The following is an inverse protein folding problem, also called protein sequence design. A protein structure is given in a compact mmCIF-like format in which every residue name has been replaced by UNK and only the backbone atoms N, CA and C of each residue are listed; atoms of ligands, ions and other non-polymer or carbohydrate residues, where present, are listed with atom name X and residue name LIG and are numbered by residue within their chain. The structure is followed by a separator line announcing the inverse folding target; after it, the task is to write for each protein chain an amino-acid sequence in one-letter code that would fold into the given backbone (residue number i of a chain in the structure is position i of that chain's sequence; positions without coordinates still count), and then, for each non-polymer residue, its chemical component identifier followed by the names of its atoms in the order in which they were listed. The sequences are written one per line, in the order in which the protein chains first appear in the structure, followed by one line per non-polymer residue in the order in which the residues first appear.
data_IF_757803565100
#
_entry.id   IF_757803565100
#
_cell.length_a   1.000
_cell.length_b   1.000
_cell.length_c   1.000
_cell.angle_alpha   90.00
_cell.angle_beta   90.00
_cell.angle_gamma   90.00
#
_symmetry.space_group_name_H-M   'P 1'
#
loop_
_entity.id
_entity.type
_entity.pdbx_description
1 polymer ?
#
# COMPACT_ATOMS: atom_id res chain seq x y z
N UNK A 1 1.24 -13.18 -19.62
CA UNK A 1 1.47 -13.24 -18.37
C UNK A 1 3.31 -12.75 -18.43
N UNK A 2 4.17 -12.71 -19.13
CA UNK A 2 5.20 -13.03 -18.98
C UNK A 2 5.44 -11.40 -19.78
N UNK A 3 4.75 -10.73 -20.63
CA UNK A 3 5.06 -9.13 -20.64
C UNK A 3 4.25 -8.52 -19.56
N UNK A 4 3.27 -8.69 -18.58
CA UNK A 4 2.87 -7.96 -17.58
C UNK A 4 3.86 -7.89 -16.35
N UNK A 5 4.56 -9.01 -15.99
CA UNK A 5 5.70 -9.00 -15.52
C UNK A 5 6.67 -8.14 -15.74
N UNK A 6 7.06 -8.24 -17.32
CA UNK A 6 8.23 -7.11 -17.69
C UNK A 6 8.34 -6.17 -17.97
N UNK A 7 6.80 -5.51 -18.25
CA UNK A 7 6.22 -4.20 -17.88
C UNK A 7 5.65 -4.16 -16.63
N UNK A 8 5.18 -4.20 -16.22
CA UNK A 8 4.68 -4.05 -14.03
C UNK A 8 5.65 -4.36 -13.50
N UNK A 9 6.64 -5.68 -13.36
CA UNK A 9 7.21 -5.97 -12.30
C UNK A 9 7.80 -5.43 -11.58
N UNK A 10 9.00 -3.92 -12.10
CA UNK A 10 8.95 -2.69 -11.61
C UNK A 10 8.36 -2.08 -10.28
N UNK A 11 7.35 -1.64 -10.91
CA UNK A 11 6.31 -1.23 -10.52
C UNK A 11 6.12 -2.15 -8.56
N UNK A 12 5.29 -3.21 -9.25
CA UNK A 12 5.16 -4.04 -8.21
C UNK A 12 5.98 -3.99 -6.77
N UNK A 13 7.61 -4.49 -7.60
CA UNK A 13 8.38 -4.27 -6.58
C UNK A 13 8.53 -2.90 -5.70
N UNK A 14 8.41 -2.05 -6.36
CA UNK A 14 8.06 -0.37 -5.52
C UNK A 14 7.32 -0.43 -5.02
N UNK A 15 6.10 -0.73 -5.30
CA UNK A 15 5.08 -0.85 -4.20
C UNK A 15 5.11 -1.98 -2.78
N UNK A 16 5.77 -2.93 -3.07
CA UNK A 16 6.25 -3.98 -2.07
C UNK A 16 7.32 -3.17 -1.19
N UNK A 17 8.54 -2.30 -1.81
CA UNK A 17 9.05 -1.75 -1.42
C UNK A 17 9.07 -0.69 -0.09
N UNK A 18 7.72 -0.16 -1.16
CA UNK A 18 6.88 0.99 0.01
C UNK A 18 6.35 0.52 1.16
N UNK A 19 5.45 -0.96 0.34
CA UNK A 19 5.02 -1.17 2.13
C UNK A 19 5.65 -1.63 2.97
N UNK A 20 7.19 -2.48 2.70
CA UNK A 20 8.08 -2.85 4.07
C UNK A 20 8.46 -1.36 4.44
N UNK A 21 9.15 -0.23 3.63
CA UNK A 21 9.19 1.16 4.39
C UNK A 21 8.13 1.78 5.20
N UNK A 22 6.94 1.64 5.05
CA UNK A 22 5.58 2.17 5.63
C UNK A 22 5.32 1.42 6.79
N UNK A 23 5.98 0.03 6.43
CA UNK A 23 5.81 -1.42 7.90
C UNK A 23 6.55 -0.64 8.86
N UNK A 24 7.48 -0.53 8.77
CA UNK A 24 8.86 -0.52 9.41
C UNK A 24 8.14 1.11 10.41
N UNK A 25 8.30 2.07 9.56
CA UNK A 25 7.53 3.66 10.21
C UNK A 25 6.26 3.40 10.96
N UNK A 26 5.13 2.42 10.55
CA UNK A 26 4.08 1.91 11.23
C UNK A 26 4.32 1.60 12.42
N UNK A 27 5.24 0.63 12.97
CA UNK A 27 5.85 -0.46 14.01
C UNK A 27 6.48 0.54 14.61
N UNK A 28 7.33 1.47 14.53
CA UNK A 28 7.97 2.69 15.25
C UNK A 28 6.72 3.46 15.76
N UNK A 29 6.24 3.63 14.51
CA UNK A 29 4.78 4.93 15.39
C UNK A 29 4.03 4.45 16.33
N UNK A 30 3.97 2.88 16.59
CA UNK A 30 2.86 2.40 17.26
C UNK A 30 3.44 1.81 18.54
N UNK A 31 4.94 1.63 18.69
CA UNK A 31 5.86 1.41 19.30
C UNK A 31 6.02 2.72 20.57
N UNK A 32 6.33 3.77 19.70
CA UNK A 32 6.54 4.83 20.46
C UNK A 32 4.98 5.49 21.12
N UNK A 33 4.03 5.28 20.46
CA UNK A 33 2.68 5.89 20.91
C UNK A 33 2.68 4.86 22.54
N UNK A 34 2.70 3.69 21.91
CA UNK A 34 2.55 2.56 23.06
C UNK A 34 3.54 2.68 23.82
N UNK A 35 4.82 3.54 23.98
CA UNK A 35 5.78 3.60 24.72
C UNK A 35 5.65 4.71 25.94
N UNK A 36 4.73 5.52 25.36
CA UNK A 36 3.82 6.93 26.14
C UNK A 36 3.44 6.62 27.50
N UNK A 37 3.30 6.91 28.78
CA UNK A 37 3.28 6.72 30.09
C UNK A 37 1.74 6.89 29.83
N UNK A 38 0.90 7.36 29.16
CA UNK A 38 -0.46 6.54 29.25
C UNK A 38 -1.07 6.10 28.03
N UNK A 39 -0.35 5.12 27.73
CA UNK A 39 -0.97 3.76 27.30
C UNK A 39 -2.47 3.38 26.51
N UNK A 40 -2.66 4.68 25.69
CA UNK A 40 -3.50 5.46 25.20
C UNK A 40 -4.12 4.69 23.82
N UNK A 41 -5.08 4.03 23.92
CA UNK A 41 -5.62 2.89 22.16
C UNK A 41 -6.03 4.09 21.12
N UNK A 42 -6.23 5.34 21.45
CA UNK A 42 -6.43 6.36 20.55
C UNK A 42 -5.02 6.85 19.92
N UNK A 43 -4.25 6.82 20.64
CA UNK A 43 -3.15 7.38 20.03
C UNK A 43 -2.18 6.01 19.64
N UNK A 44 -2.14 4.88 19.61
CA UNK A 44 -1.71 3.36 18.66
C UNK A 44 -2.81 3.58 17.10
N UNK A 45 -4.24 3.79 17.93
CA UNK A 45 -5.20 3.93 16.44
C UNK A 45 -4.37 5.14 15.82
N UNK A 46 -4.69 6.41 15.87
CA UNK A 46 -3.77 7.78 15.07
C UNK A 46 -2.53 6.94 14.67
N UNK A 47 -1.55 6.52 15.16
CA UNK A 47 -0.21 6.25 14.18
C UNK A 47 -0.62 5.09 13.50
N UNK A 48 -1.14 4.37 13.58
CA UNK A 48 -1.55 3.58 12.40
C UNK A 48 -2.20 3.98 11.51
N UNK A 49 -3.38 4.72 11.70
CA UNK A 49 -4.39 5.65 10.63
C UNK A 49 -2.93 6.66 9.82
N UNK A 50 -2.25 7.65 10.78
CA UNK A 50 -1.51 8.00 9.88
C UNK A 50 0.09 6.91 8.90
N UNK A 51 0.46 6.36 9.60
CA UNK A 51 1.30 5.44 8.90
C UNK A 51 0.48 4.24 7.76
N UNK A 52 -0.77 4.55 7.55
CA UNK A 52 -1.71 3.66 6.54
C UNK A 52 -1.84 5.00 5.38
N UNK A 53 -2.25 6.19 5.79
CA UNK A 53 -2.19 7.19 4.70
C UNK A 53 -1.27 7.50 4.04
N UNK A 54 0.09 7.24 5.22
CA UNK A 54 1.25 7.58 4.64
C UNK A 54 1.16 6.40 3.61
N UNK A 55 1.33 5.24 3.70
CA UNK A 55 1.19 4.26 2.33
C UNK A 55 0.19 4.27 1.39
N UNK A 56 -0.76 4.50 1.55
CA UNK A 56 -1.63 4.86 0.53
C UNK A 56 -0.99 5.96 -0.35
N UNK A 57 -0.95 7.11 0.01
CA UNK A 57 0.03 8.13 -0.32
C UNK A 57 1.01 7.67 -1.79
N UNK A 58 2.18 6.95 -1.06
CA UNK A 58 3.21 6.01 -1.44
C UNK A 58 2.76 4.93 -2.79
N UNK A 59 1.03 4.66 -2.43
CA UNK A 59 0.89 3.30 -3.53
C UNK A 59 0.45 4.63 -4.81
N UNK A 60 -0.24 5.71 -4.23
CA UNK A 60 -0.81 6.59 -5.11
C UNK A 60 0.49 7.32 -5.92
N UNK A 61 1.37 7.06 -5.54
CA UNK A 61 2.62 8.23 -6.10
C UNK A 61 2.96 7.33 -7.30
N UNK A 62 2.97 6.22 -6.90
CA UNK A 62 3.78 5.43 -7.88
C UNK A 62 2.93 4.32 -8.63
N UNK A 63 1.65 4.14 -8.81
CA UNK A 63 0.84 3.91 -9.74
C UNK A 63 0.11 5.55 -10.79
N UNK A 64 0.01 6.72 -10.43
CA UNK A 64 -0.41 8.13 -10.78
C UNK A 64 0.75 8.12 -11.65
N UNK A 65 2.37 7.80 -11.33
CA UNK A 65 3.28 8.10 -12.43
C UNK A 65 2.90 6.66 -13.72
N UNK A 66 2.68 5.70 -13.17
CA UNK A 66 2.74 4.59 -14.06
C UNK A 66 1.15 4.98 -15.21
N UNK A 67 0.47 5.75 -14.42
CA UNK A 67 -0.93 6.13 -15.47
C UNK A 67 -0.47 6.84 -16.31
N UNK A 68 0.58 7.84 -15.96
CA UNK A 68 1.10 9.24 -16.85
C UNK A 68 2.34 8.43 -17.90
N UNK A 69 2.94 7.56 -17.84
CA UNK A 69 3.67 6.85 -18.26
C UNK A 69 2.84 6.07 -19.83
N UNK A 70 1.91 5.20 -19.39
CA UNK A 70 1.05 4.67 -19.98
C UNK A 70 0.15 5.80 -20.90
N UNK A 71 0.11 6.44 -20.40
CA UNK A 71 -1.28 7.45 -21.03
C UNK A 71 -0.01 8.59 -22.20
N UNK A 72 1.28 8.65 -22.65
CA UNK A 72 2.03 9.00 -23.25
C UNK A 72 1.89 7.91 -24.52
N UNK A 73 1.97 6.41 -24.03
CA UNK A 73 2.04 5.73 -25.20
C UNK A 73 0.32 5.32 -25.92
N UNK A 74 -0.32 5.61 -25.14
CA UNK A 74 -1.27 5.60 -25.66
C UNK A 74 -1.83 6.95 -26.88
N UNK A 75 -1.01 7.84 -26.37
CA UNK A 75 -1.72 9.43 -26.76
C UNK A 75 -0.56 9.13 -28.26
N UNK A 76 0.19 8.03 -28.47
CA UNK A 76 0.96 7.95 -29.58
C UNK A 76 0.55 6.95 -30.19
N UNK A 77 -0.54 6.33 -30.00
CA UNK A 77 -0.83 5.38 -30.95
C UNK A 77 -0.07 3.82 -30.72
N UNK A 78 1.09 3.76 -29.92
CA UNK A 78 1.99 2.78 -29.66
C UNK A 78 1.03 1.80 -28.76
N UNK A 79 -0.08 2.30 -27.52
CA UNK A 79 -0.46 0.71 -27.03
C UNK A 79 -2.33 1.58 -26.61
N UNK A 80 -2.96 0.20 -26.46
CA UNK A 80 -4.29 0.50 -26.01
C UNK A 80 -4.61 0.59 -24.90
N UNK A 81 -5.83 1.59 -24.19
CA UNK A 81 -6.08 2.19 -23.26
C UNK A 81 -6.44 1.38 -22.25
N UNK A 82 -5.96 0.70 -20.97
CA UNK A 82 -6.12 0.13 -20.40
C UNK A 82 -6.37 0.67 -18.77
N UNK A 83 -8.03 0.99 -18.23
CA UNK A 83 -7.79 1.57 -16.84
C UNK A 83 -7.60 0.80 -16.10
N UNK A 84 -8.18 -0.29 -16.05
CA UNK A 84 -8.00 -1.63 -15.07
C UNK A 84 -6.61 -1.92 -14.88
N UNK A 85 -5.51 -1.68 -15.25
CA UNK A 85 -4.41 -1.62 -15.37
C UNK A 85 -3.82 -1.62 -13.87
N UNK A 86 -3.79 -0.55 -13.32
CA UNK A 86 -3.51 -0.39 -12.29
C UNK A 86 -3.85 -0.78 -11.12
N UNK A 87 -5.04 -1.46 -11.03
CA UNK A 87 -6.27 -2.41 -10.09
C UNK A 87 -5.64 -3.87 -10.18
N UNK A 88 -5.27 -4.26 -11.17
CA UNK A 88 -4.43 -5.52 -11.27
C UNK A 88 -3.18 -5.77 -10.73
N UNK A 89 -2.06 -4.62 -11.15
CA UNK A 89 -0.34 -4.34 -10.48
C UNK A 89 -0.74 -4.09 -8.87
N UNK A 90 -2.28 -3.19 -8.45
CA UNK A 90 -2.39 -3.14 -6.63
C UNK A 90 -2.29 -4.90 -6.14
N UNK A 91 -3.59 -5.43 -7.14
CA UNK A 91 -3.54 -6.91 -6.79
C UNK A 91 -2.63 -7.85 -6.67
N UNK A 92 -1.62 -7.71 -7.62
CA UNK A 92 -0.03 -8.05 -7.87
C UNK A 92 1.13 -7.75 -6.72
N UNK A 93 0.73 -6.86 -6.51
CA UNK A 93 1.59 -6.17 -4.75
C UNK A 93 0.71 -6.86 -3.74
N UNK A 94 -0.54 -6.52 -3.75
CA UNK A 94 -1.00 -7.49 -2.64
C UNK A 94 -1.17 -8.58 -2.23
N UNK A 95 -0.67 -9.59 -3.50
CA UNK A 95 -0.34 -11.03 -3.18
C UNK A 95 0.09 -11.39 -1.98
N UNK A 96 1.31 -11.08 -1.29
CA UNK A 96 1.71 -11.43 -0.20
C UNK A 96 0.80 -11.24 1.11
N UNK A 97 -0.01 -9.96 1.25
CA UNK A 97 -0.78 -9.41 2.35
C UNK A 97 -1.79 -10.42 2.22
N UNK A 98 -2.66 -11.06 1.05
CA UNK A 98 -3.75 -11.90 0.96
C UNK A 98 -3.34 -13.51 1.49
N UNK A 99 -2.17 -13.55 1.22
CA UNK A 99 -1.12 -15.07 1.31
C UNK A 99 -1.24 -14.82 2.65
N UNK A 100 -0.91 -14.17 3.66
CA UNK A 100 -0.68 -14.53 5.33
C UNK A 100 -1.64 -14.07 5.60
N UNK A 101 -2.73 -13.24 5.32
CA UNK A 101 -3.98 -13.08 6.07
C UNK A 101 -4.75 -14.59 5.64
N UNK A 102 -4.63 -15.69 4.81
CA UNK A 102 -5.46 -16.77 4.47
C UNK A 102 -4.47 -17.81 5.25
N UNK A 103 -3.18 -17.49 5.59
CA UNK A 103 -2.31 -18.45 6.44
C UNK A 103 -2.72 -17.71 7.99
N UNK A 104 -3.17 -17.08 8.49
CA UNK A 104 -3.63 -16.49 9.71
C UNK A 104 -4.88 -17.12 9.99
N UNK A 105 -5.46 -16.88 9.37
CA UNK A 105 -7.04 -17.76 9.17
C UNK A 105 -6.99 -19.24 9.56
N UNK A 106 -6.18 -19.82 8.67
CA UNK A 106 -5.68 -21.35 8.41
C UNK A 106 -5.68 -21.82 9.92
N UNK A 107 -4.26 -20.96 10.48
CA UNK A 107 -3.43 -21.81 11.72
C UNK A 107 -4.40 -21.21 12.75
N UNK A 108 -5.50 -20.88 12.60
CA UNK A 108 -6.56 -20.30 13.76
C UNK A 108 -7.63 -20.91 13.61
N UNK A 109 -7.96 -21.37 12.59
CA UNK A 109 -9.34 -22.54 12.53
C UNK A 109 -8.26 -23.90 12.91
N UNK A 110 -7.07 -24.53 12.83
CA UNK A 110 -6.64 -25.48 13.56
C UNK A 110 -6.58 -25.36 14.68
N UNK A 111 -6.24 -24.33 15.37
CA UNK A 111 -6.22 -24.02 17.18
C UNK A 111 -7.62 -24.83 17.61
N UNK A 112 -7.00 -25.43 18.66
CA UNK A 112 -8.74 -25.77 19.84
C UNK A 112 -8.25 -24.70 20.56
N UNK A 113 -9.12 -23.62 20.89
CA UNK A 113 -8.92 -22.76 22.03
C UNK A 113 -8.59 -23.69 23.45
N UNK A 114 -7.40 -23.83 24.34
CA UNK A 114 -7.01 -24.95 25.09
C UNK A 114 -5.72 -25.57 25.40
N UNK A 115 -5.21 -25.51 24.37
CA UNK A 115 -3.84 -26.01 23.63
C UNK A 115 -2.59 -25.28 23.32
N UNK A 116 -2.47 -24.52 23.78
CA UNK A 116 -1.32 -23.51 23.42
C UNK A 116 0.20 -24.12 22.87
N UNK A 117 0.59 -25.34 23.17
CA UNK A 117 1.97 -25.88 22.89
C UNK A 117 1.94 -26.80 21.73
N UNK A 118 0.36 -27.35 21.15
CA UNK A 118 0.78 -27.84 20.31
C UNK A 118 1.09 -27.04 18.63
N UNK A 119 1.93 -27.83 17.82
CA UNK A 119 2.57 -27.15 16.54
C UNK A 119 1.57 -25.75 16.06
N UNK A 120 0.14 -26.07 15.78
CA UNK A 120 -0.21 -25.54 15.54
C UNK A 120 -0.25 -23.59 16.26
N UNK A 121 -0.16 -23.55 17.40
CA UNK A 121 0.13 -22.30 18.49
C UNK A 121 1.40 -22.00 18.25
N UNK A 122 2.51 -22.53 17.99
CA UNK A 122 3.96 -22.19 17.62
C UNK A 122 3.70 -21.74 15.98
N UNK A 123 3.57 -22.40 15.42
CA UNK A 123 3.27 -21.46 13.71
C UNK A 123 2.48 -20.29 13.87
N UNK A 124 0.77 -20.52 14.52
CA UNK A 124 0.48 -19.12 14.57
C UNK A 124 1.22 -18.00 15.20
N UNK A 125 1.72 -18.18 16.20
CA UNK A 125 3.17 -17.38 16.67
C UNK A 125 3.87 -16.51 15.81
N UNK A 126 4.48 -17.37 15.30
CA UNK A 126 5.57 -16.79 13.73
C UNK A 126 5.00 -16.15 12.58
N UNK A 127 3.61 -16.46 12.44
CA UNK A 127 2.72 -16.09 11.12
C UNK A 127 2.30 -14.84 11.82
N UNK A 128 1.91 -14.61 13.08
CA UNK A 128 1.78 -13.45 13.33
C UNK A 128 3.20 -12.48 13.63
N UNK A 129 4.10 -13.00 13.97
CA UNK A 129 5.21 -12.49 14.17
C UNK A 129 5.96 -11.78 12.49
N UNK A 130 5.46 -12.55 11.63
CA UNK A 130 5.64 -12.12 10.25
C UNK A 130 4.62 -11.02 9.61
N UNK A 131 3.28 -11.37 9.78
CA UNK A 131 1.94 -10.19 9.42
C UNK A 131 2.66 -9.20 10.41
N UNK A 132 3.23 -9.03 11.50
CA UNK A 132 3.73 -7.85 12.20
C UNK A 132 4.66 -6.98 11.26
N UNK A 133 5.44 -7.98 10.80
CA UNK A 133 6.67 -7.28 10.16
C UNK A 133 6.38 -7.13 8.88
N UNK A 134 5.29 -7.20 8.10
CA UNK A 134 4.81 -6.99 6.75
C UNK A 134 3.61 -6.11 6.44
N UNK A 135 2.49 -6.23 7.87
CA UNK A 135 1.17 -5.34 7.66
C UNK A 135 1.36 -4.29 9.24
N UNK A 136 2.80 -4.01 9.27
CA UNK A 136 2.40 -3.37 10.92
C UNK A 136 2.35 -1.99 10.85
N UNK A 137 2.18 -1.16 9.81
CA UNK A 137 1.22 -0.23 9.64
C UNK A 137 -0.16 0.04 10.33
N UNK A 138 -0.78 -1.17 9.81
CA UNK A 138 -2.08 -1.43 10.21
C UNK A 138 -2.15 -2.10 12.16
N UNK A 139 -1.32 -2.25 12.64
CA UNK A 139 -0.63 -2.82 13.72
C UNK A 139 -1.74 -2.39 15.18
N UNK A 140 -1.86 -1.03 14.93
CA UNK A 140 -2.71 -0.27 15.81
C UNK A 140 -4.31 -0.40 15.59
N UNK A 141 -5.10 -1.03 13.97
CA UNK A 141 -6.05 -1.14 14.05
C UNK A 141 -6.36 -2.60 14.27
N UNK A 142 -5.49 -3.57 14.11
CA UNK A 142 -5.70 -4.81 14.52
C UNK A 142 -5.88 -5.27 16.62
N UNK A 143 -4.53 -4.33 17.11
CA UNK A 143 -4.80 -4.28 18.16
C UNK A 143 -6.30 -3.64 19.09
N UNK A 144 -6.92 -2.57 18.50
CA UNK A 144 -7.88 -2.16 18.38
C UNK A 144 -9.31 -3.08 18.13
N UNK A 145 -9.31 -3.75 17.22
CA UNK A 145 -9.99 -4.98 16.79
C UNK A 145 -10.17 -6.27 17.78
N UNK A 146 -8.82 -6.50 18.53
CA UNK A 146 -8.66 -7.28 19.79
C UNK A 146 -9.01 -7.07 20.75
N UNK A 147 -9.34 -5.89 21.07
CA UNK A 147 -9.85 -5.20 22.30
C UNK A 147 -11.54 -5.24 22.23
N UNK A 148 -12.42 -5.09 20.68
CA UNK A 148 -13.68 -4.91 21.03
C UNK A 148 -13.64 -6.27 20.78
N UNK A 149 -13.42 -7.28 20.04
CA UNK A 149 -13.71 -8.95 19.77
C UNK A 149 -12.59 -10.01 20.28
N UNK A 150 -12.59 -9.77 21.37
CA UNK A 150 -11.71 -10.56 21.74
C UNK A 150 -12.14 -12.21 21.67
N UNK A 151 -13.27 -12.20 21.81
CA UNK A 151 -13.94 -13.71 21.05
C UNK A 151 -13.67 -13.74 19.82
N UNK A 152 -14.25 -13.74 19.05
CA UNK A 152 -14.43 -13.79 17.81
C UNK A 152 -13.29 -13.72 17.15
N UNK A 153 -12.06 -14.54 16.81
CA UNK A 153 -10.86 -14.90 16.22
C UNK A 153 -10.73 -14.79 14.53
N UNK A 154 -11.88 -15.10 14.24
CA UNK A 154 -11.77 -15.20 12.68
C UNK A 154 -12.53 -13.63 12.40
N UNK A 155 -12.92 -12.86 12.73
CA UNK A 155 -13.30 -11.91 12.48
C UNK A 155 -12.26 -11.13 12.48
N UNK A 156 -11.32 -11.18 13.56
CA UNK A 156 -10.14 -10.33 13.82
C UNK A 156 -9.38 -11.03 12.34
N UNK A 157 -9.26 -11.92 11.64
CA UNK A 157 -8.60 -12.42 10.24
C UNK A 157 -9.41 -11.59 9.09
N UNK A 158 -10.48 -11.83 9.39
CA UNK A 158 -11.45 -10.84 8.21
C UNK A 158 -10.69 -9.74 7.74
N UNK A 159 -10.29 -8.99 9.01
CA UNK A 159 -10.02 -7.56 9.20
C UNK A 159 -8.82 -7.03 8.38
N UNK A 160 -7.91 -8.66 8.52
CA UNK A 160 -6.45 -8.64 7.44
C UNK A 160 -6.87 -8.32 6.21
N UNK A 161 -7.75 -9.13 5.68
CA UNK A 161 -7.99 -9.14 4.39
C UNK A 161 -8.93 -7.84 3.83
N UNK A 162 -10.09 -7.15 5.16
CA UNK A 162 -10.34 -5.84 4.41
C UNK A 162 -9.37 -4.64 4.48
N UNK A 163 -8.36 -4.66 4.68
CA UNK A 163 -7.25 -3.91 5.06
C UNK A 163 -6.40 -3.57 3.51
N UNK A 164 -6.72 -4.86 2.64
CA UNK A 164 -5.83 -4.90 1.47
C UNK A 164 -6.88 -3.89 0.10
N UNK A 165 -8.21 -3.36 0.89
CA UNK A 165 -9.33 -2.95 -0.47
C UNK A 165 -8.80 -1.30 -0.51
N UNK A 166 -8.46 -0.75 0.69
CA UNK A 166 -7.89 0.80 0.63
C UNK A 166 -6.65 0.82 -0.78
N UNK A 167 -5.60 -0.08 -0.44
CA UNK A 167 -4.70 0.11 -1.47
C UNK A 167 -5.22 -0.37 -3.08
N UNK A 168 -5.71 -1.22 -3.05
CA UNK A 168 -6.57 -1.57 -4.27
C UNK A 168 -7.25 -0.65 -4.83
N UNK A 169 -8.37 0.06 -4.08
CA UNK A 169 -9.31 0.88 -4.31
C UNK A 169 -8.31 2.14 -5.07
N UNK A 170 -7.20 2.97 -4.14
CA UNK A 170 -6.54 3.58 -4.05
C UNK A 170 -5.42 3.57 -5.57
N UNK A 171 -4.70 2.50 -5.47
CA UNK A 171 -4.22 2.08 -6.56
C UNK A 171 -4.84 2.19 -8.01
N UNK A 172 -5.99 1.45 -7.78
CA UNK A 172 -6.78 1.46 -9.53
C UNK A 172 -7.32 3.35 -9.65
N UNK A 173 -7.77 4.08 -8.45
CA UNK A 173 -8.00 5.32 -8.40
C UNK A 173 -6.78 6.02 -9.46
N UNK A 174 -5.72 5.70 -8.47
CA UNK A 174 -4.31 7.00 -8.70
C UNK A 174 -3.58 5.95 -9.91
N UNK A 175 -3.73 5.09 -11.22
CA UNK A 175 -3.37 4.73 -12.48
C UNK A 175 -4.53 5.50 -13.43
N UNK A 176 -5.77 5.59 -12.87
CA UNK A 176 -6.82 6.01 -13.70
C UNK A 176 -6.71 7.51 -13.74
N UNK A 177 -6.30 8.12 -12.78
CA UNK A 177 -5.94 9.73 -12.90
C UNK A 177 -4.52 9.42 -13.41
N UNK A 178 -3.61 8.93 -13.12
CA UNK A 178 -2.55 9.44 -13.84
C UNK A 178 -2.75 9.12 -15.99
N UNK A 179 -3.48 8.02 -16.10
CA UNK A 179 -3.82 7.73 -17.51
C UNK A 179 -4.79 9.37 -18.01
N UNK A 180 -5.21 9.99 -17.38
CA UNK A 180 -5.90 11.06 -17.86
C UNK A 180 -5.58 12.59 -17.63
N UNK A 181 -4.15 12.60 -16.69
CA UNK A 181 -3.70 13.60 -16.16
C UNK A 181 -4.04 14.21 -15.05
N UNK A 182 -5.07 13.83 -14.38
CA UNK A 182 -5.33 14.82 -13.48
C UNK A 182 -4.74 14.01 -12.09
N UNK A 183 -4.78 15.22 -11.21
CA UNK A 183 -3.80 15.27 -10.16
C UNK A 183 -4.78 15.29 -8.94
N UNK A 184 -4.54 14.73 -7.85
CA UNK A 184 -5.64 14.98 -6.38
C UNK A 184 -4.79 16.38 -6.01
N UNK A 185 -3.76 16.15 -6.06
CA UNK A 185 -2.88 17.67 -5.75
C UNK A 185 -2.53 18.61 -6.40
N UNK A 186 -2.84 18.72 -7.08
CA UNK A 186 -3.24 20.42 -7.77
C UNK A 186 -2.69 21.15 -7.30
N UNK A 187 -3.14 22.25 -6.26
CA UNK A 187 -2.85 23.09 -5.31
C UNK A 187 -1.71 23.37 -4.89
N UNK A 188 -0.43 22.48 -4.80
CA UNK A 188 0.88 22.45 -5.01
C UNK A 188 1.40 22.13 -5.90
N UNK A 189 1.30 22.48 -6.97
CA UNK A 189 2.55 22.94 -8.14
C UNK A 189 3.03 24.46 -7.89
N UNK A 190 4.10 24.39 -7.27
CA UNK A 190 4.80 25.74 -7.24
C UNK A 190 5.18 25.55 -8.91
N UNK A 191 3.93 27.17 -9.32
CA UNK A 191 4.40 27.56 -10.52
C UNK A 191 6.09 27.66 -10.94
N UNK A 192 6.57 26.93 -11.53
CA UNK A 192 7.62 26.81 -12.27
C UNK A 192 8.09 28.37 -12.75
N UNK A 193 9.01 29.26 -12.62
CA UNK A 193 9.14 29.96 -13.02
C UNK A 193 9.60 29.77 -14.77
N UNK A 194 8.87 30.56 -15.69
CA UNK A 194 8.95 30.48 -17.03
C UNK A 194 10.23 30.25 -17.49
N UNK A 195 11.02 29.12 -17.95
CA UNK A 195 12.30 29.05 -18.80
C UNK A 195 12.86 30.05 -19.88
N UNK A 196 13.35 30.93 -19.79
CA UNK A 196 13.23 32.53 -20.88
C UNK A 196 13.13 31.36 -21.89
N UNK A 197 12.44 32.29 -22.84
CA UNK A 197 12.57 31.43 -24.41
C UNK A 197 13.69 31.86 -24.85
N UNK A 198 15.13 31.09 -25.38
CA UNK A 198 15.91 30.98 -25.95
C UNK A 198 15.51 31.37 -27.63
N UNK A 199 15.32 32.82 -27.80
CA UNK A 199 14.84 33.21 -29.00
C UNK A 199 15.72 33.59 -29.45
N UNK A 200 16.14 33.29 -30.85
CA UNK A 200 16.28 33.82 -32.00
C UNK A 200 17.80 34.60 -32.20
N UNK A 201 18.59 34.31 -32.58
CA UNK A 201 19.89 35.17 -33.49
C UNK A 201 20.52 34.11 -34.42
N UNK A 202 20.03 33.74 -35.82
CA UNK A 202 20.31 33.25 -36.58
C UNK A 202 19.51 34.53 -37.36
N UNK A 203 19.77 35.41 -38.42
CA UNK A 203 20.92 34.63 -39.27
C UNK A 203 20.86 35.61 -40.76
N UNK A 204 21.99 36.02 -41.22
CA UNK A 204 22.02 36.70 -42.71
C UNK A 204 21.99 38.28 -42.89
N UNK A 205 23.12 38.54 -43.88
CA UNK A 205 23.67 39.78 -44.57
C UNK A 205 22.76 41.31 -44.95
N UNK A 206 24.02 42.01 -44.30
CA UNK A 206 24.71 42.86 -45.42
C UNK A 206 26.21 43.51 -45.03
#
# INVERSE_FOLDING_TARGET
MKDFWKENGAYIGKMTLNQFGATFFGVMLVLAASAAQSQRTWLTIFASTFATVFYLFLVYTVLWEKGGQDRIRVDSGRKKREPFKGLLIAVCANIPNILLGVLDIGTRLVMNPGDPDRLAGKINSVVRAIVLLWEGMYAGFVSYAHTVAPNHPYLLSLTRLLIVIPALLVGGLAYWLGLNNKRLMQPFELKQPDKPQAGKSGDGRA
#
